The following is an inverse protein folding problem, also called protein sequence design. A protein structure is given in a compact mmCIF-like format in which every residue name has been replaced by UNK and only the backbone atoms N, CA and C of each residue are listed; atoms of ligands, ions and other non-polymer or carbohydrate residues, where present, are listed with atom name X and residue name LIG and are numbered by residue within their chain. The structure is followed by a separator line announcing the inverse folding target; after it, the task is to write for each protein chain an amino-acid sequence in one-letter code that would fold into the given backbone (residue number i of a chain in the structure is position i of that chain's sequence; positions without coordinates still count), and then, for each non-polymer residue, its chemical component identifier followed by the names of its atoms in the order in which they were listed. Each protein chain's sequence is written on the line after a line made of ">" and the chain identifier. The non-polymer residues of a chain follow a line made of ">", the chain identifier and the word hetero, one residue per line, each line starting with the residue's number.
data_IF_038447564038
#
_entry.id   IF_038447564038
#
_cell.length_a   1.000
_cell.length_b   1.000
_cell.length_c   1.000
_cell.angle_alpha   90.00
_cell.angle_beta   90.00
_cell.angle_gamma   90.00
#
_symmetry.space_group_name_H-M   'P 1'
#
loop_
_entity.id
_entity.type
_entity.pdbx_description
1 polymer ?
#
# COMPACT_ATOMS: atom_id res chain seq x y z
N UNK A 1 -37.72 5.80 51.49
CA UNK A 1 -37.26 5.67 51.13
C UNK A 1 -36.83 4.28 50.60
N UNK A 2 -38.02 3.97 49.32
CA UNK A 2 -38.61 3.31 48.66
C UNK A 2 -38.90 3.30 47.17
N UNK A 3 -39.52 4.45 46.88
CA UNK A 3 -39.92 5.14 45.81
C UNK A 3 -38.05 5.73 45.08
N UNK A 4 -36.87 6.12 45.56
CA UNK A 4 -36.13 6.96 44.94
C UNK A 4 -35.40 5.79 44.09
N UNK A 5 -34.87 4.28 44.42
CA UNK A 5 -34.16 3.30 43.90
C UNK A 5 -35.16 2.73 42.44
N UNK A 6 -36.26 2.86 42.59
CA UNK A 6 -36.74 2.40 41.28
C UNK A 6 -37.05 3.37 40.22
N UNK A 7 -36.80 4.61 40.60
CA UNK A 7 -36.27 5.80 39.36
C UNK A 7 -35.06 5.55 38.91
N UNK A 8 -34.31 5.12 39.37
CA UNK A 8 -32.91 4.99 39.02
C UNK A 8 -32.51 4.00 38.50
N UNK A 9 -32.93 2.44 38.52
CA UNK A 9 -32.86 1.26 38.30
C UNK A 9 -33.71 1.56 36.61
N UNK A 10 -34.88 2.49 36.57
CA UNK A 10 -35.37 2.40 35.01
C UNK A 10 -34.97 3.64 34.39
N UNK A 11 -33.95 4.15 34.87
CA UNK A 11 -32.83 5.38 33.98
C UNK A 11 -32.42 4.69 33.60
N UNK A 12 -31.44 3.46 34.31
CA UNK A 12 -30.83 2.87 33.65
C UNK A 12 -31.32 2.14 32.31
N UNK A 13 -32.18 1.12 32.58
CA UNK A 13 -32.84 0.33 31.24
C UNK A 13 -32.77 1.62 29.87
N UNK A 14 -33.49 2.66 30.49
CA UNK A 14 -34.14 3.61 28.70
C UNK A 14 -32.36 4.10 28.06
N UNK A 15 -31.21 4.20 29.18
CA UNK A 15 -29.69 3.91 28.37
C UNK A 15 -29.32 3.31 27.65
N UNK A 16 -30.00 1.85 27.67
CA UNK A 16 -29.80 0.59 26.71
C UNK A 16 -30.47 0.39 25.29
N UNK A 17 -31.41 1.50 24.83
CA UNK A 17 -32.36 1.49 24.29
C UNK A 17 -32.42 2.52 22.70
N UNK A 18 -30.70 3.22 23.17
CA UNK A 18 -30.06 4.08 22.03
C UNK A 18 -28.65 3.50 21.82
N UNK A 19 -28.89 1.71 21.47
CA UNK A 19 -27.85 1.26 20.56
C UNK A 19 -27.67 1.88 19.40
N UNK A 20 -27.38 3.13 19.13
CA UNK A 20 -26.75 3.27 17.70
C UNK A 20 -26.14 1.88 17.21
N UNK A 21 -26.48 1.70 16.02
CA UNK A 21 -25.49 0.11 15.71
C UNK A 21 -24.23 0.16 15.49
N UNK A 22 -23.55 0.24 16.34
CA UNK A 22 -21.83 0.21 16.38
C UNK A 22 -21.81 -0.21 14.74
N UNK A 23 -21.36 0.46 13.41
CA UNK A 23 -20.72 -0.09 12.74
C UNK A 23 -19.42 -0.64 13.02
N UNK A 24 -18.85 -1.66 12.78
CA UNK A 24 -17.89 -2.74 12.88
C UNK A 24 -16.60 -2.21 11.76
N UNK A 25 -15.57 -1.98 11.97
CA UNK A 25 -14.93 -1.70 11.04
C UNK A 25 -14.63 -2.61 9.85
N UNK A 26 -14.78 -3.73 10.10
CA UNK A 26 -15.43 -4.98 9.07
C UNK A 26 -16.50 -4.58 7.89
N UNK A 27 -17.94 -4.08 8.57
CA UNK A 27 -19.03 -3.35 7.88
C UNK A 27 -18.18 -1.77 7.03
N UNK A 28 -17.74 -1.29 7.46
CA UNK A 28 -16.86 0.22 6.86
C UNK A 28 -16.27 -0.16 5.84
N UNK A 29 -15.44 -1.03 6.11
CA UNK A 29 -14.40 -1.92 4.82
C UNK A 29 -15.48 -2.68 3.81
N UNK A 30 -16.16 -3.43 4.31
CA UNK A 30 -16.99 -3.45 3.21
C UNK A 30 -17.82 -2.76 2.32
N UNK A 31 -18.15 -1.65 3.37
CA UNK A 31 -19.01 -0.54 2.43
C UNK A 31 -18.02 0.45 1.34
N UNK A 32 -16.38 0.58 1.53
CA UNK A 32 -15.63 0.62 0.93
C UNK A 32 -15.51 0.29 -0.12
N UNK A 33 -15.75 -1.30 0.27
CA UNK A 33 -14.94 -2.36 -0.90
C UNK A 33 -16.73 -2.14 -2.39
N UNK A 34 -17.75 -1.94 -1.56
CA UNK A 34 -18.67 -1.79 -2.61
C UNK A 34 -18.67 -0.62 -3.23
N UNK A 35 -18.02 0.66 -2.42
CA UNK A 35 -17.89 1.64 -3.28
C UNK A 35 -16.86 1.47 -4.53
N UNK A 36 -16.07 1.01 -4.01
CA UNK A 36 -14.91 0.75 -5.43
C UNK A 36 -15.19 -0.08 -6.73
N UNK A 37 -16.15 -0.71 -5.98
CA UNK A 37 -16.54 -1.57 -7.26
C UNK A 37 -17.34 -1.13 -7.92
N UNK A 38 -18.32 -0.37 -7.56
CA UNK A 38 -19.09 0.87 -8.25
C UNK A 38 -18.08 2.07 -9.46
N UNK A 39 -16.97 2.23 -8.69
CA UNK A 39 -16.03 2.86 -9.12
C UNK A 39 -15.57 1.93 -10.54
N UNK A 40 -15.20 0.92 -10.12
CA UNK A 40 -14.22 0.39 -11.10
C UNK A 40 -15.53 -0.15 -12.59
N UNK A 41 -16.63 -0.25 -12.24
CA UNK A 41 -17.58 -0.38 -13.02
C UNK A 41 -18.07 0.61 -13.99
N UNK A 42 -18.22 1.65 -13.18
CA UNK A 42 -18.03 2.90 -13.34
C UNK A 42 -16.96 3.53 -14.93
N UNK A 43 -15.69 3.23 -14.84
CA UNK A 43 -14.57 3.09 -15.16
C UNK A 43 -14.43 2.38 -16.71
N UNK A 44 -14.86 1.13 -16.48
CA UNK A 44 -15.01 0.02 -17.38
C UNK A 44 -16.15 0.46 -18.02
N UNK A 45 -17.41 1.12 -18.17
CA UNK A 45 -18.28 1.50 -18.98
C UNK A 45 -17.37 2.71 -19.82
N UNK A 46 -16.95 3.49 -18.86
CA UNK A 46 -15.97 4.45 -19.78
C UNK A 46 -14.82 4.01 -20.75
N UNK A 47 -14.06 3.01 -20.62
CA UNK A 47 -13.56 2.41 -21.53
C UNK A 47 -13.76 1.77 -22.58
N UNK A 48 -15.19 1.16 -22.46
CA UNK A 48 -15.96 1.08 -23.81
C UNK A 48 -16.32 1.61 -24.33
N UNK A 49 -16.42 2.82 -24.01
CA UNK A 49 -17.44 4.30 -24.81
C UNK A 49 -15.84 4.85 -25.47
N UNK A 50 -15.09 4.96 -24.66
CA UNK A 50 -13.92 5.36 -25.60
C UNK A 50 -13.42 4.36 -26.73
N UNK A 51 -13.16 3.21 -26.16
CA UNK A 51 -13.46 2.34 -27.83
C UNK A 51 -14.15 2.18 -28.59
N UNK A 52 -15.39 2.89 -28.47
CA UNK A 52 -16.29 2.92 -29.77
C UNK A 52 -16.24 4.47 -30.43
N UNK A 53 -15.27 5.66 -29.86
CA UNK A 53 -15.24 6.06 -30.16
C UNK A 53 -15.86 7.66 -29.73
N UNK A 54 -16.85 7.09 -28.48
CA UNK A 54 -17.69 8.33 -28.18
C UNK A 54 -16.40 9.14 -26.92
N UNK A 55 -17.45 10.43 -26.47
CA UNK A 55 -17.19 11.28 -25.37
C UNK A 55 -16.61 10.64 -24.07
N UNK A 56 -15.63 10.77 -22.90
CA UNK A 56 -15.43 10.16 -22.14
C UNK A 56 -15.60 11.05 -20.96
N UNK A 57 -15.55 12.40 -21.40
CA UNK A 57 -15.78 13.29 -20.44
C UNK A 57 -16.92 13.48 -19.35
N UNK A 58 -16.77 13.81 -18.41
CA UNK A 58 -17.70 14.02 -17.52
C UNK A 58 -18.57 15.30 -17.53
N UNK A 59 -19.55 14.99 -17.57
CA UNK A 59 -20.95 15.89 -17.40
C UNK A 59 -20.55 16.78 -15.99
N UNK A 60 -21.03 17.70 -15.43
CA UNK A 60 -20.53 18.38 -14.02
C UNK A 60 -21.69 17.58 -12.78
N UNK A 61 -23.19 16.68 -13.71
CA UNK A 61 -23.40 15.46 -12.56
C UNK A 61 -22.87 14.57 -12.47
N UNK A 62 -22.31 13.97 -13.62
CA UNK A 62 -21.17 12.85 -13.26
C UNK A 62 -20.20 12.90 -12.30
N UNK A 63 -19.38 14.28 -12.73
CA UNK A 63 -18.44 14.65 -11.67
C UNK A 63 -18.38 14.94 -10.69
N UNK A 64 -19.89 15.05 -10.21
CA UNK A 64 -20.14 15.51 -8.92
C UNK A 64 -20.61 13.85 -7.89
N UNK A 65 -20.99 13.08 -8.90
CA UNK A 65 -21.56 11.72 -8.69
C UNK A 65 -19.78 10.77 -8.23
N UNK A 66 -19.32 11.41 -9.31
CA UNK A 66 -17.77 10.50 -9.15
C UNK A 66 -16.82 11.20 -7.45
N UNK A 67 -16.94 12.42 -7.29
CA UNK A 67 -16.50 12.94 -6.57
C UNK A 67 -17.31 12.44 -4.96
N UNK A 68 -18.28 12.24 -5.48
CA UNK A 68 -19.06 12.09 -3.70
C UNK A 68 -18.82 10.13 -3.38
N UNK A 69 -18.66 9.72 -4.75
CA UNK A 69 -18.60 8.18 -4.61
C UNK A 69 -16.73 7.98 -3.84
N UNK A 70 -15.69 8.75 -4.15
CA UNK A 70 -14.40 8.95 -3.85
C UNK A 70 -14.76 9.60 -1.93
N UNK A 71 -15.47 10.49 -2.05
CA UNK A 71 -15.69 10.78 -0.71
C UNK A 71 -16.03 9.83 0.42
N UNK A 72 -16.99 8.97 -0.23
CA UNK A 72 -17.47 7.79 0.95
C UNK A 72 -16.78 7.03 0.59
N UNK A 73 -16.02 6.61 -0.37
CA UNK A 73 -14.69 5.69 -0.24
C UNK A 73 -13.77 5.98 0.75
N UNK A 74 -13.00 7.40 0.92
CA UNK A 74 -12.38 7.91 1.79
C UNK A 74 -12.78 8.23 2.97
N UNK A 75 -13.98 8.17 3.19
CA UNK A 75 -14.47 8.31 4.57
C UNK A 75 -15.06 6.92 5.04
N UNK A 76 -15.42 5.89 4.17
CA UNK A 76 -15.62 4.36 4.91
C UNK A 76 -14.12 3.63 5.28
N UNK A 77 -13.31 3.91 4.15
CA UNK A 77 -11.91 3.62 4.81
C UNK A 77 -11.29 4.08 5.92
N UNK A 78 -11.48 5.45 6.20
CA UNK A 78 -10.91 6.13 7.68
C UNK A 78 -11.50 5.63 8.74
N UNK A 79 -13.00 5.40 8.50
CA UNK A 79 -13.43 4.97 9.64
C UNK A 79 -12.96 3.58 9.87
N UNK A 80 -13.03 2.73 9.32
CA UNK A 80 -12.36 1.16 9.13
C UNK A 80 -11.01 1.17 9.61
N UNK A 81 -10.02 2.09 9.01
CA UNK A 81 -8.72 2.46 9.23
C UNK A 81 -8.69 2.96 11.19
N UNK A 82 -9.29 3.42 11.17
CA UNK A 82 -9.70 4.24 13.05
C UNK A 82 -10.20 3.01 13.74
N UNK A 83 -10.91 2.37 13.44
CA UNK A 83 -11.11 1.02 13.96
C UNK A 83 -10.35 -0.21 13.90
N UNK A 84 -9.02 -0.20 13.36
CA UNK A 84 -8.11 -1.65 13.11
C UNK A 84 -7.67 -2.38 12.79
N UNK A 85 -8.46 -1.80 11.26
CA UNK A 85 -8.79 -2.09 9.56
C UNK A 85 -7.23 -2.25 9.05
N UNK A 86 -6.16 -3.53 9.15
CA UNK A 86 -5.15 -3.50 8.62
C UNK A 86 -5.58 -2.82 6.88
N UNK A 87 -6.01 -4.01 6.35
CA UNK A 87 -6.31 -3.74 4.94
C UNK A 87 -7.00 -2.27 4.70
N UNK A 88 -7.63 -1.59 4.93
CA UNK A 88 -8.47 -0.68 5.03
C UNK A 88 -7.41 0.31 5.23
N UNK A 89 -6.67 0.33 6.71
CA UNK A 89 -5.16 1.41 6.55
C UNK A 89 -4.58 1.37 5.40
N UNK A 90 -4.03 0.50 4.88
CA UNK A 90 -3.30 -0.15 3.43
C UNK A 90 -3.85 0.53 2.13
N UNK A 91 -4.78 0.29 2.42
CA UNK A 91 -5.54 1.02 0.56
C UNK A 91 -6.02 2.53 0.94
N UNK A 92 -6.22 3.63 2.70
CA UNK A 92 -6.22 4.48 2.85
C UNK A 92 -4.80 5.45 2.15
N UNK A 93 -3.74 4.73 2.78
CA UNK A 93 -2.85 4.70 2.32
C UNK A 93 -2.21 5.50 1.07
N UNK A 94 -2.54 4.19 0.59
CA UNK A 94 -2.10 3.86 -1.23
C UNK A 94 -3.37 5.32 -2.16
N UNK A 95 -4.40 5.30 -1.57
CA UNK A 95 -4.99 7.00 -2.35
C UNK A 95 -4.38 7.83 -1.87
N UNK A 96 -4.04 8.10 -0.38
CA UNK A 96 -3.13 9.21 -0.44
C UNK A 96 -1.96 9.32 -0.71
N UNK A 97 -1.31 8.22 -1.31
CA UNK A 97 0.40 8.41 -1.28
C UNK A 97 0.51 9.26 -3.23
N UNK A 98 0.71 10.63 -2.66
CA UNK A 98 0.76 11.34 -4.18
C UNK A 98 2.02 12.28 -3.84
N UNK A 99 3.25 12.22 -4.77
CA UNK A 99 4.25 13.08 -4.48
C UNK A 99 4.12 14.73 -4.41
N UNK A 100 2.77 15.21 -5.21
CA UNK A 100 2.28 16.31 -5.07
C UNK A 100 1.63 16.97 -3.34
N UNK A 101 1.20 16.11 -2.62
CA UNK A 101 1.36 16.69 -1.37
C UNK A 101 1.79 17.18 -0.64
N UNK A 102 0.99 18.15 0.57
CA UNK A 102 1.85 18.63 1.62
C UNK A 102 2.84 17.69 2.55
N UNK A 103 3.87 18.29 3.24
CA UNK A 103 4.58 17.42 3.91
C UNK A 103 3.60 16.74 5.34
N UNK A 104 2.86 17.62 5.37
CA UNK A 104 1.67 16.58 6.53
C UNK A 104 1.13 15.52 6.17
N UNK A 105 0.48 15.89 4.98
CA UNK A 105 0.01 14.55 4.27
C UNK A 105 1.18 13.30 4.08
N UNK A 106 2.14 13.37 3.43
CA UNK A 106 3.14 12.93 3.82
C UNK A 106 3.33 11.96 4.45
N UNK A 107 3.20 12.80 5.83
CA UNK A 107 3.36 11.86 7.49
C UNK A 107 2.75 11.26 7.63
N UNK A 108 1.01 11.95 7.64
CA UNK A 108 -0.24 11.01 7.66
C UNK A 108 -0.13 9.57 6.96
N UNK A 109 0.35 9.89 5.95
CA UNK A 109 0.26 8.46 4.46
C UNK A 109 1.68 7.61 5.47
N UNK A 110 2.29 8.23 5.55
CA UNK A 110 4.00 7.16 6.42
C UNK A 110 3.27 6.55 7.76
N UNK A 111 2.36 7.03 8.55
CA UNK A 111 1.87 6.76 9.68
C UNK A 111 1.10 5.32 9.19
N UNK A 112 0.25 5.67 7.84
CA UNK A 112 -0.63 4.57 7.97
C UNK A 112 0.12 3.34 7.03
N UNK A 113 1.07 3.54 6.42
CA UNK A 113 1.61 2.52 6.04
C UNK A 113 2.66 1.85 6.80
N UNK A 114 2.71 2.61 8.23
CA UNK A 114 3.99 2.28 9.12
C UNK A 114 2.78 1.66 10.21
N UNK A 115 1.25 1.92 10.45
CA UNK A 115 0.41 0.65 10.98
C UNK A 115 0.36 -0.38 10.25
N UNK A 116 -0.39 -0.51 8.80
CA UNK A 116 -0.55 -1.47 8.33
C UNK A 116 0.59 -2.47 7.82
N UNK A 117 2.01 -1.86 8.24
CA UNK A 117 3.35 -2.83 8.33
C UNK A 117 3.34 -3.12 9.72
N UNK A 118 3.35 -2.84 10.96
CA UNK A 118 3.52 -3.32 12.49
C UNK A 118 2.33 -4.67 12.42
N UNK A 119 1.03 -4.40 11.75
CA UNK A 119 0.02 -5.24 11.91
C UNK A 119 0.35 -6.59 11.13
N UNK A 120 1.49 -6.21 10.35
CA UNK A 120 2.21 -7.37 9.57
C UNK A 120 1.89 -7.73 8.01
N UNK A 121 1.42 -6.45 7.24
CA UNK A 121 1.21 -6.45 5.84
C UNK A 121 2.32 -5.93 5.63
N UNK A 122 2.87 -6.99 4.49
CA UNK A 122 4.23 -6.86 3.31
C UNK A 122 4.19 -5.76 2.70
N UNK A 123 3.02 -5.99 2.12
CA UNK A 123 2.81 -4.38 1.17
C UNK A 123 2.92 -3.11 1.41
N UNK A 124 2.60 -3.15 2.86
CA UNK A 124 2.20 -1.72 3.75
C UNK A 124 4.06 -1.61 3.72
N UNK A 125 4.76 -2.16 3.83
CA UNK A 125 6.43 -1.98 4.25
C UNK A 125 7.02 -1.68 2.45
N UNK A 126 6.98 -2.47 1.58
CA UNK A 126 7.00 -1.97 -0.12
C UNK A 126 6.68 -0.55 0.14
N UNK A 127 5.36 -0.55 0.14
CA UNK A 127 5.04 1.00 0.33
C UNK A 127 5.87 2.15 1.38
N UNK A 128 5.85 1.97 2.01
CA UNK A 128 6.44 2.71 3.10
C UNK A 128 7.89 3.28 2.70
N UNK A 129 8.41 1.89 2.14
CA UNK A 129 10.02 2.33 1.36
C UNK A 129 10.19 2.85 0.43
N UNK A 130 8.78 3.16 -0.40
CA UNK A 130 9.03 4.20 -1.74
C UNK A 130 8.76 5.60 -0.84
N UNK A 131 7.89 5.70 -0.28
CA UNK A 131 7.37 6.99 -0.08
C UNK A 131 8.20 7.53 1.42
N UNK A 132 8.08 6.87 2.19
CA UNK A 132 8.45 7.37 3.48
C UNK A 132 10.14 7.06 4.23
N UNK A 133 10.43 5.92 3.78
CA UNK A 133 12.14 5.69 3.90
C UNK A 133 13.04 6.30 3.04
N UNK A 134 13.04 7.71 3.10
CA UNK A 134 14.02 8.73 2.31
C UNK A 134 14.62 9.04 2.95
N UNK A 135 15.22 9.29 4.53
CA UNK A 135 16.28 9.73 4.92
C UNK A 135 17.93 9.02 4.99
N UNK A 136 17.78 7.89 4.60
CA UNK A 136 18.77 7.05 4.36
C UNK A 136 19.77 7.10 2.83
N UNK A 137 18.84 7.96 2.08
CA UNK A 137 18.99 7.98 0.41
C UNK A 137 19.80 9.56 0.42
N UNK A 138 20.02 10.36 1.84
CA UNK A 138 20.66 11.41 2.02
C UNK A 138 22.03 11.60 2.38
N UNK A 139 21.55 11.10 4.02
CA UNK A 139 22.65 11.62 4.68
C UNK A 139 23.44 10.03 5.46
N UNK A 140 22.86 9.16 5.84
CA UNK A 140 23.75 8.32 6.75
C UNK A 140 23.42 6.43 6.32
N UNK A 141 23.38 5.45 6.07
CA UNK A 141 23.07 4.30 5.59
C UNK A 141 23.00 3.69 6.84
N UNK A 142 23.58 3.91 8.15
CA UNK A 142 23.44 3.82 9.61
C UNK A 142 22.37 3.86 10.32
N UNK A 143 21.09 5.21 9.54
CA UNK A 143 20.16 5.82 9.94
C UNK A 143 19.42 4.49 10.89
N UNK A 144 18.64 4.99 11.92
CA UNK A 144 18.62 4.29 12.95
C UNK A 144 17.10 3.72 12.26
N UNK A 145 16.14 4.86 11.84
CA UNK A 145 15.27 4.35 11.55
C UNK A 145 15.02 3.95 10.63
N UNK A 146 15.54 4.08 9.43
CA UNK A 146 16.07 2.82 8.56
C UNK A 146 16.64 1.34 8.29
N UNK A 147 17.18 1.39 9.55
CA UNK A 147 18.09 0.00 9.97
C UNK A 147 16.50 -1.01 10.75
N UNK A 148 16.38 0.00 11.88
CA UNK A 148 14.61 -0.84 12.20
C UNK A 148 13.81 -0.93 11.31
N UNK A 149 13.84 -0.47 10.22
CA UNK A 149 12.77 -0.57 9.00
C UNK A 149 13.33 -1.86 8.26
N UNK A 150 14.62 -2.30 8.13
CA UNK A 150 15.32 -3.32 7.75
C UNK A 150 14.79 -4.57 8.06
N UNK A 151 14.92 -4.28 9.68
CA UNK A 151 14.82 -5.83 10.74
C UNK A 151 13.09 -5.74 10.65
N UNK A 152 12.33 -4.50 10.08
CA UNK A 152 10.92 -5.24 10.45
C UNK A 152 10.46 -5.82 9.15
N UNK A 153 11.14 -5.48 8.11
CA UNK A 153 11.05 -6.10 6.24
C UNK A 153 11.34 -7.50 6.54
N UNK A 154 12.82 -8.02 7.03
CA UNK A 154 13.42 -9.09 7.39
C UNK A 154 12.23 -10.07 8.00
N UNK A 155 12.31 -9.75 9.48
CA UNK A 155 10.89 -10.21 10.08
C UNK A 155 9.66 -10.31 9.48
N UNK A 156 8.96 -9.37 8.49
CA UNK A 156 7.72 -10.10 7.79
C UNK A 156 8.17 -10.90 6.61
N UNK A 157 9.50 -11.34 5.74
CA UNK A 157 9.48 -11.99 5.12
C UNK A 157 9.77 -13.96 5.80
N UNK A 158 10.25 -13.89 6.81
CA UNK A 158 10.49 -15.08 7.87
C UNK A 158 9.44 -16.12 7.45
N UNK A 159 7.90 -16.13 7.44
CA UNK A 159 6.65 -16.15 7.69
C UNK A 159 5.92 -16.08 6.32
N UNK A 160 5.08 -16.46 5.51
CA UNK A 160 3.44 -16.30 5.18
C UNK A 160 3.26 -14.87 5.71
N UNK A 161 2.82 -14.01 5.19
CA UNK A 161 2.10 -12.56 4.90
C UNK A 161 1.06 -12.84 5.83
N UNK A 162 0.90 -12.04 6.77
CA UNK A 162 -0.67 -12.60 7.95
C UNK A 162 -1.80 -12.28 6.96
N UNK A 163 -1.95 -11.55 6.06
CA UNK A 163 -3.10 -11.07 5.37
C UNK A 163 -2.57 -11.85 3.85
N UNK A 164 -1.95 -12.88 3.56
CA UNK A 164 -2.05 -13.52 2.38
C UNK A 164 -3.15 -14.08 1.50
N UNK A 165 -4.11 -14.20 2.16
CA UNK A 165 -5.74 -13.85 1.48
C UNK A 165 -6.46 -13.18 1.05
N UNK A 166 -5.93 -11.99 1.60
CA UNK A 166 -5.95 -10.21 1.05
C UNK A 166 -5.38 -10.23 -0.46
N UNK A 167 -4.26 -10.75 -1.01
CA UNK A 167 -3.41 -10.64 -1.78
C UNK A 167 -4.50 -11.02 -3.22
N UNK A 168 -4.25 -10.67 -4.52
CA UNK A 168 -3.27 -9.74 -5.09
C UNK A 168 -3.68 -8.22 -4.01
N UNK A 169 -2.52 -7.28 -4.06
CA UNK A 169 -2.73 -5.87 -4.12
C UNK A 169 -2.06 -4.52 -4.46
N UNK A 170 -2.32 -3.55 -4.68
CA UNK A 170 -1.78 -2.29 -5.55
C UNK A 170 -0.82 -1.93 -4.88
N UNK A 171 0.29 -2.01 -5.27
CA UNK A 171 1.53 -1.53 -5.62
C UNK A 171 0.87 0.57 -6.02
N UNK A 172 2.07 1.15 -5.72
CA UNK A 172 2.16 2.20 -6.52
C UNK A 172 3.45 2.23 -7.20
N UNK A 173 4.50 1.52 -6.68
CA UNK A 173 5.73 1.99 -7.29
C UNK A 173 6.63 -0.15 -6.88
N UNK A 174 6.94 0.00 -7.87
CA UNK A 174 7.66 -1.63 -8.13
C UNK A 174 9.26 -1.53 -8.42
N UNK A 175 10.21 -1.81 -7.86
CA UNK A 175 11.65 -1.88 -8.60
C UNK A 175 12.16 -3.39 -9.29
N UNK A 176 10.82 -3.69 -9.10
CA UNK A 176 10.71 -5.39 -9.73
C UNK A 176 9.97 -6.03 -10.60
N UNK A 177 9.12 -5.32 -10.61
CA UNK A 177 8.18 -5.33 -12.17
C UNK A 177 8.22 -3.82 -12.82
N UNK A 178 8.01 -4.19 -14.15
CA UNK A 178 7.55 -2.68 -14.56
C UNK A 178 6.12 -2.61 -14.46
N UNK A 179 6.09 -1.10 -14.51
CA UNK A 179 5.17 -0.46 -14.71
C UNK A 179 4.76 -0.47 -16.32
N UNK A 180 3.83 -1.61 -16.63
CA UNK A 180 3.75 -1.89 -17.99
C UNK A 180 3.10 -0.38 -18.33
N UNK A 181 3.99 -0.11 -18.95
CA UNK A 181 3.53 0.96 -20.08
C UNK A 181 2.26 0.68 -20.90
N UNK A 182 1.39 2.05 -21.28
CA UNK A 182 0.51 1.74 -22.18
C UNK A 182 0.46 0.81 -22.97
N UNK A 183 -0.42 -0.15 -23.24
CA UNK A 183 -0.58 -0.66 -24.34
C UNK A 183 -0.20 -0.88 -25.60
N UNK A 184 0.62 -1.61 -25.77
CA UNK A 184 1.26 -1.13 -27.11
C UNK A 184 0.60 -1.14 -28.40
N UNK A 185 0.01 0.06 -28.77
CA UNK A 185 -1.11 0.25 -30.00
C UNK A 185 -1.33 1.61 -29.78
N UNK A 186 -2.68 2.04 -30.64
CA UNK A 186 -3.86 2.90 -30.43
C UNK A 186 -4.64 2.85 -29.16
N UNK A 187 -4.31 2.45 -27.74
CA UNK A 187 -5.18 2.45 -26.66
C UNK A 187 -5.35 4.08 -26.19
N UNK A 188 -6.93 4.32 -25.79
CA UNK A 188 -6.94 5.51 -25.46
C UNK A 188 -6.51 5.66 -24.46
N UNK A 189 -6.87 7.21 -23.34
CA UNK A 189 -6.37 7.66 -22.37
C UNK A 189 -6.77 6.83 -21.16
N UNK A 190 -8.55 6.13 -21.04
CA UNK A 190 -8.78 5.83 -19.78
C UNK A 190 -8.16 3.64 -19.99
N UNK A 191 -8.51 3.42 -20.99
CA UNK A 191 -7.69 1.79 -21.49
C UNK A 191 -6.24 2.31 -20.49
N UNK A 192 -5.31 2.77 -21.52
CA UNK A 192 -4.12 3.30 -20.99
C UNK A 192 -3.70 3.60 -18.85
N UNK A 193 -4.82 4.25 -18.76
CA UNK A 193 -4.34 4.74 -17.39
C UNK A 193 -5.38 3.03 -16.39
N UNK A 194 -5.90 2.58 -17.29
CA UNK A 194 -6.44 1.32 -16.06
C UNK A 194 -5.11 0.05 -16.67
N UNK A 195 -4.43 0.08 -17.45
CA UNK A 195 -3.90 -1.23 -17.85
C UNK A 195 -2.20 -0.61 -16.78
N UNK A 196 -1.87 1.03 -17.19
CA UNK A 196 -0.85 1.00 -15.75
C UNK A 196 -1.37 0.90 -14.49
N UNK A 197 -2.41 1.03 -14.08
CA UNK A 197 -3.03 0.42 -12.77
C UNK A 197 -2.48 -1.22 -12.35
N UNK A 198 -3.49 -1.63 -13.33
CA UNK A 198 -3.57 -3.10 -13.85
C UNK A 198 -2.30 -3.57 -13.30
N UNK A 199 -1.15 -3.27 -13.98
CA UNK A 199 0.82 -3.68 -13.78
C UNK A 199 1.19 -3.51 -12.69
N UNK A 200 0.56 -2.66 -11.26
CA UNK A 200 0.81 -2.77 -10.50
C UNK A 200 -0.18 -3.40 -9.43
N UNK A 201 -0.89 -4.19 -9.94
CA UNK A 201 -1.66 -5.49 -8.79
C UNK A 201 -0.65 -6.76 -8.76
N UNK A 202 -0.30 -6.33 -7.83
CA UNK A 202 1.11 -7.46 -7.56
C UNK A 202 0.67 -8.88 -6.30
N UNK A 203 1.04 -10.23 -6.72
CA UNK A 203 0.41 -10.93 -5.54
C UNK A 203 1.81 -11.12 -4.37
N UNK A 204 1.38 -12.05 -3.48
CA UNK A 204 1.96 -11.77 -2.20
C UNK A 204 3.76 -12.09 -2.92
N UNK A 205 4.33 -13.11 -3.33
CA UNK A 205 5.25 -13.86 -3.57
C UNK A 205 6.08 -12.33 -4.65
N UNK A 206 5.04 -11.36 -5.41
CA UNK A 206 5.59 -10.24 -6.00
C UNK A 206 5.95 -8.88 -4.52
N UNK A 207 5.16 -8.72 -4.15
CA UNK A 207 5.88 -8.47 -2.56
C UNK A 207 6.87 -9.24 -2.13
N UNK A 208 7.19 -10.23 -1.60
CA UNK A 208 8.12 -10.63 -1.27
C UNK A 208 9.27 -10.28 -1.97
N UNK A 209 9.68 -10.31 -3.24
CA UNK A 209 10.33 -10.16 -4.44
C UNK A 209 10.70 -8.68 -4.27
N UNK A 210 10.24 -8.12 -4.02
CA UNK A 210 10.26 -6.51 -3.84
C UNK A 210 10.95 -6.15 -2.45
N UNK A 211 10.40 -6.80 -1.51
CA UNK A 211 11.07 -6.49 -0.05
C UNK A 211 12.76 -6.90 0.16
N UNK A 212 12.79 -8.59 -1.00
CA UNK A 212 14.11 -8.73 -0.76
C UNK A 212 14.79 -8.15 -1.82
N UNK A 213 14.53 -7.45 -2.42
CA UNK A 213 14.89 -6.52 -3.60
C UNK A 213 15.48 -5.29 -2.96
N UNK A 214 14.51 -4.69 -2.09
CA UNK A 214 14.65 -3.45 -1.22
C UNK A 214 16.26 -3.65 -0.21
N UNK A 215 16.11 -5.13 0.71
CA UNK A 215 17.11 -5.78 1.34
C UNK A 215 18.58 -5.44 0.48
N UNK A 216 18.01 -6.38 -0.71
CA UNK A 216 19.53 -6.37 -1.81
C UNK A 216 19.99 -4.72 -1.96
N UNK A 217 18.96 -4.31 -1.98
CA UNK A 217 19.61 -2.83 -2.24
C UNK A 217 20.27 -1.94 -1.58
N UNK A 218 19.35 -2.16 0.07
CA UNK A 218 19.95 -0.53 1.34
C UNK A 218 20.38 -1.28 2.01
N UNK A 219 20.33 -3.07 2.78
CA UNK A 219 21.03 -3.24 3.72
C UNK A 219 22.60 -3.19 3.49
N UNK A 220 22.90 -2.68 4.69
CA UNK A 220 24.79 -2.36 4.44
C UNK A 220 25.05 -3.29 6.19
N UNK A 221 26.12 -3.57 6.23
CA UNK A 221 27.12 -3.84 7.82
C UNK A 221 27.45 -2.76 8.65
N UNK A 222 27.97 -3.05 9.58
CA UNK A 222 28.62 -2.32 10.79
C UNK A 222 29.54 -1.51 10.41
N UNK A 223 30.20 -1.79 9.08
CA UNK A 223 31.00 -0.77 8.27
C UNK A 223 31.08 -0.12 6.96
N UNK A 224 29.46 0.04 6.82
CA UNK A 224 28.75 0.64 5.85
C UNK A 224 29.00 0.19 4.71
N UNK A 225 29.63 -1.34 4.72
CA UNK A 225 29.61 -2.02 3.02
C UNK A 225 28.59 -3.10 2.72
N UNK A 226 28.24 -3.03 2.01
CA UNK A 226 27.45 -4.63 1.47
C UNK A 226 28.15 -5.94 1.84
N UNK A 227 27.08 -7.01 1.86
CA UNK A 227 28.28 -8.23 2.11
C UNK A 227 27.53 -9.49 1.59
N UNK A 228 27.79 -10.32 1.38
CA UNK A 228 27.04 -11.72 1.22
C UNK A 228 25.79 -11.65 1.24
N UNK A 229 24.65 -11.22 2.44
CA UNK A 229 23.63 -11.25 2.88
C UNK A 229 23.05 -9.98 1.34
N UNK A 230 23.65 -9.46 0.99
CA UNK A 230 22.77 -8.47 0.36
C UNK A 230 22.90 -9.40 -1.60
N UNK A 231 23.58 -10.39 -1.85
CA UNK A 231 24.04 -11.02 -2.59
C UNK A 231 22.60 -12.14 -2.57
N UNK A 232 22.30 -12.94 -1.25
CA UNK A 232 21.71 -13.39 -1.07
C UNK A 232 19.78 -12.84 -1.16
N UNK A 233 19.63 -11.74 -0.61
CA UNK A 233 18.66 -11.19 -0.54
C UNK A 233 17.94 -10.91 -2.83
N UNK A 234 19.54 -10.57 -2.88
CA UNK A 234 19.00 -10.30 -4.67
C UNK A 234 18.61 -11.57 -5.49
N UNK A 235 19.60 -12.61 -5.22
CA UNK A 235 18.88 -14.20 -5.70
C UNK A 235 17.64 -14.19 -5.44
N UNK A 236 17.15 -14.48 -3.99
CA UNK A 236 15.68 -14.81 -3.55
C UNK A 236 14.75 -13.95 -4.42
N UNK A 237 15.23 -12.49 -4.57
CA UNK A 237 14.30 -11.85 -5.70
C UNK A 237 14.03 -11.75 -6.89
N UNK A 238 15.54 -12.16 -7.67
CA UNK A 238 15.23 -12.91 -8.97
C UNK A 238 14.35 -14.04 -9.08
N UNK A 239 14.58 -14.83 -7.63
CA UNK A 239 14.10 -16.06 -7.93
C UNK A 239 12.36 -15.98 -7.78
N UNK A 240 11.93 -15.10 -7.21
CA UNK A 240 10.70 -14.76 -7.27
C UNK A 240 10.06 -13.75 -8.24
N UNK A 241 11.09 -13.80 -9.41
CA UNK A 241 10.55 -13.02 -10.90
C UNK A 241 11.44 -11.45 -10.86
N UNK A 242 11.73 -10.69 -10.25
CA UNK A 242 12.47 -9.83 -9.86
C UNK A 242 13.70 -9.30 -11.40
N UNK A 243 12.85 -8.45 -12.30
CA UNK A 243 13.81 -8.08 -13.63
C UNK A 243 15.14 -7.08 -12.95
N UNK A 244 15.38 -7.01 -12.19
CA UNK A 244 17.27 -6.28 -12.14
C UNK A 244 16.61 -4.40 -12.17
N UNK A 245 15.65 -3.89 -12.60
CA UNK A 245 15.71 -3.12 -13.05
C UNK A 245 16.39 -1.91 -12.76
N UNK A 246 17.34 -1.61 -11.43
CA UNK A 246 17.95 -0.80 -11.55
C UNK A 246 19.37 -1.42 -11.34
N UNK A 247 20.03 -2.25 -12.15
CA UNK A 247 21.18 -3.04 -12.73
C UNK A 247 21.95 -3.49 -11.12
N UNK A 248 21.50 -3.58 -9.97
CA UNK A 248 21.78 -3.87 -8.74
C UNK A 248 23.02 -5.41 -8.68
N UNK A 249 22.48 -6.42 -9.82
CA UNK A 249 23.27 -7.09 -9.90
C UNK A 249 25.13 -6.62 -10.20
N UNK A 250 24.83 -6.01 -11.28
CA UNK A 250 26.33 -5.55 -11.73
C UNK A 250 27.25 -4.57 -10.25
N UNK A 251 26.45 -3.71 -9.64
CA UNK A 251 26.90 -3.09 -8.28
C UNK A 251 27.38 -4.49 -7.42
N UNK A 252 26.50 -5.11 -7.08
CA UNK A 252 27.17 -6.39 -5.98
C UNK A 252 28.27 -7.05 -6.57
N UNK A 253 28.64 -7.12 -8.26
CA UNK A 253 29.58 -8.45 -8.73
C UNK A 253 30.74 -7.00 -8.46
N UNK A 254 30.82 -5.70 -8.63
CA UNK A 254 31.73 -4.76 -8.72
C UNK A 254 32.73 -4.81 -7.20
N UNK A 255 31.66 -4.77 -5.87
CA UNK A 255 32.00 -4.70 -4.64
C UNK A 255 32.32 -5.68 -4.44
N UNK A 256 31.82 -7.00 -4.72
CA UNK A 256 32.85 -8.44 -4.63
C UNK A 256 33.86 -8.92 -4.84
N UNK A 257 34.57 -8.02 -5.92
CA UNK A 257 35.78 -8.30 -6.79
C UNK A 257 36.29 -7.18 -6.06
N UNK A 258 36.37 -6.31 -5.57
CA UNK A 258 37.06 -5.04 -4.94
C UNK A 258 37.29 -5.96 -3.40
N UNK A 259 36.43 -6.31 -2.81
CA UNK A 259 36.60 -7.24 -1.75
C UNK A 259 37.78 -8.38 -1.38
N UNK A 260 38.01 -8.82 -2.70
CA UNK A 260 39.02 -9.91 -2.73
C UNK A 260 40.28 -9.76 -3.38
N UNK A 261 40.75 -8.25 -4.01
CA UNK A 261 41.89 -7.78 -3.91
C UNK A 261 42.84 -6.82 -2.55
N UNK A 262 41.88 -6.85 -1.64
CA UNK A 262 42.17 -6.24 -0.11
C UNK A 262 42.48 -7.80 0.44
#
# INVERSE_FOLDING_TARGET
>A
MKAIFACTLVLGLICCAACERVVSPEEYFASAQRTAAKIERDANDRIKREAAGESVQYTPEQLRVAEGDLEALVDNLKHASGGGHTLATYVLASLQDNPMFSEQTRLQTCGLYQRAMDDGLLAAAVGYYHLCDKAYERFDAQNPDHLKFLQSLEQLLLKPDTHADDYPLQAKRSLCFEEHGAPAGKVGPMAAMRARAAGLVLSEDQFRAEAYYILALTRVNGSDMRDSGNIEHFDKAIALGCKDSVGLKAILQAQSRLSKNH
#
